data_IF_775009214769
#
_entry.id   IF_775009214769
#
_cell.length_a   1.000
_cell.length_b   1.000
_cell.length_c   1.000
_cell.angle_alpha   90.00
_cell.angle_beta   90.00
_cell.angle_gamma   90.00
#
_symmetry.space_group_name_H-M   'P 1'
#
loop_
_entity.id
_entity.type
_entity.pdbx_description
1 polymer ?
#
# COMPACT_ATOMS: atom_id res chain seq x y z
N UNK A 1 16.62 -15.45 -6.96
CA UNK A 1 16.36 -15.83 -8.33
C UNK A 1 14.62 -15.12 -8.20
N UNK A 2 13.90 -14.57 -8.44
CA UNK A 2 12.65 -14.19 -8.92
C UNK A 2 11.78 -15.02 -9.79
N UNK A 3 10.76 -15.36 -9.06
CA UNK A 3 9.79 -16.65 -9.76
C UNK A 3 8.83 -15.95 -10.60
N UNK A 4 8.43 -15.75 -11.70
CA UNK A 4 7.24 -15.44 -12.42
C UNK A 4 6.54 -14.87 -11.39
N UNK A 5 6.35 -15.02 -10.45
CA UNK A 5 5.01 -14.73 -9.12
C UNK A 5 5.89 -13.92 -8.05
N UNK A 6 6.91 -12.74 -8.03
CA UNK A 6 7.74 -12.13 -7.49
C UNK A 6 8.08 -11.30 -7.91
N UNK A 7 7.58 -9.48 -7.81
CA UNK A 7 8.60 -8.82 -8.30
C UNK A 7 9.50 -7.98 -6.72
N UNK A 8 10.60 -7.83 -7.11
CA UNK A 8 11.68 -7.04 -6.24
C UNK A 8 11.93 -5.77 -6.87
N UNK A 9 11.81 -4.82 -5.81
CA UNK A 9 12.59 -3.35 -6.18
C UNK A 9 12.91 -2.72 -4.91
N UNK A 10 13.98 -1.98 -5.53
CA UNK A 10 14.71 -1.37 -4.16
C UNK A 10 15.32 0.22 -4.74
N UNK A 11 14.77 1.06 -3.59
CA UNK A 11 15.28 2.49 -4.14
C UNK A 11 15.61 3.05 -3.10
N UNK A 12 16.95 4.25 -3.19
CA UNK A 12 17.37 5.39 -2.33
C UNK A 12 16.67 6.36 -1.97
N UNK A 13 16.24 6.86 -0.76
CA UNK A 13 15.43 7.45 -0.04
C UNK A 13 16.50 8.50 0.48
N UNK A 14 16.52 9.82 0.46
CA UNK A 14 17.52 10.60 1.17
C UNK A 14 16.34 10.74 2.56
N UNK A 15 15.84 10.25 3.53
CA UNK A 15 15.68 10.48 4.53
C UNK A 15 15.59 9.35 5.42
N UNK A 16 14.94 9.30 6.72
CA UNK A 16 15.08 9.01 8.15
C UNK A 16 14.08 7.54 7.91
N UNK A 17 14.52 6.78 8.40
CA UNK A 17 13.84 5.60 8.31
C UNK A 17 12.08 5.43 8.81
N UNK A 18 12.20 6.40 9.81
CA UNK A 18 11.03 6.38 10.56
C UNK A 18 9.73 7.05 9.83
N UNK A 19 10.13 8.16 8.52
CA UNK A 19 9.78 9.19 8.06
C UNK A 19 8.87 7.93 6.40
N UNK A 20 10.21 7.09 6.26
CA UNK A 20 9.52 5.93 5.33
C UNK A 20 8.53 5.11 6.10
N UNK A 21 8.68 4.79 7.13
CA UNK A 21 8.15 3.78 7.94
C UNK A 21 6.71 4.41 8.07
N UNK A 22 6.38 5.38 8.05
CA UNK A 22 5.31 6.28 8.06
C UNK A 22 4.44 6.30 7.01
N UNK A 23 5.33 6.63 6.21
CA UNK A 23 4.73 6.92 4.24
C UNK A 23 3.87 5.59 3.98
N UNK A 24 4.24 4.14 4.51
CA UNK A 24 3.59 3.29 4.52
C UNK A 24 2.37 2.79 5.03
N UNK A 25 2.75 3.67 6.11
CA UNK A 25 1.29 2.42 7.00
C UNK A 25 0.30 3.66 7.42
N UNK A 26 0.85 5.11 7.44
CA UNK A 26 -0.35 6.18 7.59
C UNK A 26 -1.00 6.67 6.44
N UNK A 27 -1.56 7.80 6.98
CA UNK A 27 -2.75 8.41 6.02
C UNK A 27 -2.11 9.05 4.71
N UNK A 28 -0.34 9.17 5.22
CA UNK A 28 0.61 9.58 4.15
C UNK A 28 0.63 8.88 2.94
N UNK A 29 0.67 7.40 2.56
CA UNK A 29 -0.07 7.05 1.53
C UNK A 29 -0.81 7.60 0.74
N UNK A 30 -1.87 8.19 0.97
CA UNK A 30 -2.73 9.34 0.68
C UNK A 30 -2.16 10.67 -0.47
N UNK A 31 -0.81 10.76 -0.54
CA UNK A 31 -0.34 11.98 -0.87
C UNK A 31 0.96 11.54 -1.24
N UNK A 32 1.71 10.46 -1.61
CA UNK A 32 2.32 10.10 -2.54
C UNK A 32 2.26 8.56 -3.09
N UNK A 33 1.10 7.89 -2.83
CA UNK A 33 0.84 6.48 -3.44
C UNK A 33 -0.36 7.18 -4.28
N UNK A 34 0.53 7.95 -5.91
CA UNK A 34 -0.57 7.88 -6.53
C UNK A 34 -0.15 8.33 -7.60
N UNK A 35 -0.31 8.32 -9.32
CA UNK A 35 -0.42 8.91 -9.90
C UNK A 35 -0.84 9.80 -11.07
N UNK A 36 -0.50 11.08 -11.02
CA UNK A 36 -1.09 12.06 -11.27
C UNK A 36 -2.54 12.09 -12.10
N UNK A 37 -1.96 11.07 -13.04
CA UNK A 37 -2.90 10.66 -14.54
C UNK A 37 -3.53 9.75 -14.40
N UNK A 38 -3.43 9.29 -13.58
CA UNK A 38 -3.87 7.62 -13.50
C UNK A 38 -4.98 7.40 -12.57
N UNK A 39 -4.54 7.29 -11.34
CA UNK A 39 -5.11 6.83 -9.87
C UNK A 39 -4.97 7.77 -8.65
N UNK A 40 -5.73 7.68 -7.59
CA UNK A 40 -5.05 8.46 -6.28
C UNK A 40 -5.76 7.61 -5.04
N UNK A 41 -5.04 7.54 -4.39
CA UNK A 41 -5.44 6.57 -3.00
C UNK A 41 -6.13 7.76 -1.70
N UNK A 42 -7.13 7.45 -1.62
CA UNK A 42 -8.03 8.14 -0.49
C UNK A 42 -8.94 6.70 0.39
N UNK A 43 -9.25 7.44 1.74
CA UNK A 43 -9.27 7.24 2.79
C UNK A 43 -8.60 5.95 3.09
N UNK A 44 -7.70 6.10 3.48
CA UNK A 44 -6.76 4.85 4.37
C UNK A 44 -7.33 5.06 5.82
N UNK A 45 -7.52 3.63 6.05
CA UNK A 45 -7.22 3.21 7.54
C UNK A 45 -6.95 2.11 8.07
N UNK A 46 -5.79 1.91 9.29
CA UNK A 46 -5.36 1.19 9.66
C UNK A 46 -5.48 0.73 11.28
N UNK A 47 -5.46 -0.36 11.31
CA UNK A 47 -5.33 -1.20 12.60
C UNK A 47 -3.59 -1.36 12.96
N UNK A 48 -2.77 -0.41 13.52
CA UNK A 48 -1.38 -0.52 13.30
C UNK A 48 -0.79 -1.67 14.06
N UNK A 49 -1.28 -2.69 14.27
CA UNK A 49 -0.90 -3.88 14.95
C UNK A 49 -0.59 -5.35 13.95
N UNK A 50 0.30 -6.11 14.17
CA UNK A 50 0.18 -7.47 13.91
C UNK A 50 -1.30 -8.24 13.55
N UNK A 51 -1.39 -8.72 12.98
CA UNK A 51 -3.06 -9.06 12.78
C UNK A 51 -4.20 -7.70 12.32
N UNK A 52 -3.54 -6.90 12.28
CA UNK A 52 -4.95 -5.43 12.01
C UNK A 52 -4.78 -5.31 10.91
N UNK A 53 -6.31 -5.53 10.49
CA UNK A 53 -6.70 -4.48 9.45
C UNK A 53 -6.13 -3.53 9.07
N UNK A 54 -5.88 -2.95 7.29
CA UNK A 54 -5.71 -2.15 6.62
C UNK A 54 -7.07 -1.63 5.44
N UNK A 55 -7.24 -0.39 5.22
CA UNK A 55 -8.07 -0.41 3.84
C UNK A 55 -7.97 1.17 2.78
N UNK A 56 -8.51 1.31 1.72
CA UNK A 56 -7.84 2.20 0.91
C UNK A 56 -8.94 1.72 0.01
N UNK A 57 -9.48 3.20 -0.38
CA UNK A 57 -9.81 3.72 -2.02
C UNK A 57 -9.62 4.31 -3.36
N UNK A 58 -8.91 3.53 -3.57
CA UNK A 58 -8.28 4.00 -5.18
C UNK A 58 -9.42 4.28 -6.38
N UNK A 59 -9.26 5.40 -6.49
CA UNK A 59 -9.84 6.68 -7.73
C UNK A 59 -9.11 6.80 -8.79
N UNK A 60 -9.77 6.02 -9.65
CA UNK A 60 -9.06 6.28 -10.72
C UNK A 60 -9.54 7.31 -11.88
N UNK A 61 -8.92 7.94 -13.08
CA UNK A 61 -9.07 8.73 -14.10
C UNK A 61 -10.47 8.87 -14.06
N UNK A 62 -10.82 7.90 -14.38
CA UNK A 62 -12.22 7.89 -15.07
C UNK A 62 -13.42 7.68 -13.85
N UNK A 63 -13.15 7.80 -12.88
CA UNK A 63 -14.15 8.55 -11.69
C UNK A 63 -14.24 7.19 -10.93
N UNK A 64 -14.01 5.69 -11.09
CA UNK A 64 -14.41 4.36 -10.02
C UNK A 64 -13.75 4.99 -9.07
N UNK A 65 -13.88 3.87 -8.13
CA UNK A 65 -13.81 3.97 -6.42
C UNK A 65 -13.67 2.44 -6.31
N UNK A 66 -12.35 1.92 -6.14
CA UNK A 66 -12.18 0.63 -5.73
C UNK A 66 -11.44 0.56 -4.76
N UNK A 67 -12.42 -0.45 -3.89
CA UNK A 67 -12.25 -0.95 -2.30
C UNK A 67 -10.94 -1.83 -2.78
N UNK A 68 -9.49 -1.41 -1.62
CA UNK A 68 -8.37 -2.30 -1.60
C UNK A 68 -8.14 -2.38 -0.21
N UNK A 69 -7.35 -4.07 0.34
CA UNK A 69 -7.03 -3.61 1.89
C UNK A 69 -6.36 -4.80 1.62
N UNK A 70 -5.79 -4.95 3.08
CA UNK A 70 -5.50 -6.39 3.74
C UNK A 70 -4.97 -6.16 5.14
N UNK A 71 -4.22 -6.84 5.76
CA UNK A 71 -3.33 -7.69 7.02
C UNK A 71 -2.52 -6.92 6.97
N UNK A 72 -1.91 -6.82 8.07
CA UNK A 72 -0.28 -6.61 8.91
C UNK A 72 0.07 -7.70 9.34
N UNK A 73 0.90 -8.82 8.57
CA UNK A 73 1.53 -9.70 9.23
C UNK A 73 2.58 -9.73 10.04
N UNK A 74 3.84 -8.77 9.78
CA UNK A 74 5.07 -8.37 10.75
C UNK A 74 4.74 -6.94 10.31
N UNK A 75 5.53 -6.02 11.55
CA UNK A 75 5.66 -4.72 12.09
C UNK A 75 6.60 -4.85 12.98
N UNK A 76 8.04 -4.58 12.34
CA UNK A 76 9.16 -4.14 13.02
C UNK A 76 9.69 -2.97 13.40
N UNK A 77 9.31 -1.64 13.39
CA UNK A 77 9.31 -0.15 13.47
C UNK A 77 10.66 0.32 13.54
N UNK A 78 11.36 0.79 12.84
CA UNK A 78 11.03 1.42 11.59
C UNK A 78 11.68 0.64 10.26
N UNK A 79 11.60 -0.49 10.09
CA UNK A 79 12.92 -1.31 9.55
C UNK A 79 11.94 -2.58 8.87
N UNK A 80 10.87 -2.55 8.87
CA UNK A 80 10.01 -3.92 8.66
C UNK A 80 8.56 -3.79 8.36
N UNK A 81 7.76 -3.87 7.42
CA UNK A 81 6.65 -4.20 6.93
C UNK A 81 6.19 -5.13 6.49
N UNK A 82 5.51 -6.25 6.63
CA UNK A 82 4.97 -7.02 6.01
C UNK A 82 3.08 -6.84 5.82
N UNK A 83 2.66 -7.18 4.95
CA UNK A 83 1.34 -6.69 4.43
C UNK A 83 0.71 -7.44 2.96
N UNK A 84 -0.46 -8.12 3.45
CA UNK A 84 -1.35 -8.69 2.05
C UNK A 84 -2.01 -7.48 1.79
N UNK A 85 -2.58 -7.63 0.29
CA UNK A 85 -2.92 -6.99 -0.26
C UNK A 85 -3.92 -7.86 -1.36
N UNK A 86 -5.11 -7.53 -0.60
CA UNK A 86 -6.48 -7.82 -1.42
C UNK A 86 -7.13 -6.52 -2.52
N UNK A 87 -7.50 -7.11 -3.52
CA UNK A 87 -8.66 -6.03 -4.18
C UNK A 87 -10.38 -6.69 -4.13
N UNK A 88 -11.09 -6.22 -3.62
CA UNK A 88 -12.30 -6.61 -3.58
C UNK A 88 -13.46 -6.43 -4.42
N UNK A 89 -12.55 -6.59 -6.02
CA UNK A 89 -13.03 -6.46 -7.46
C UNK A 89 -11.90 -7.58 -8.22
N UNK A 90 -12.87 -7.74 -9.35
CA UNK A 90 -11.76 -8.30 -10.21
C UNK A 90 -10.82 -7.85 -10.61
N UNK A 91 -9.65 -7.81 -10.60
CA UNK A 91 -8.76 -6.80 -10.95
C UNK A 91 -8.05 -7.63 -12.11
N UNK A 92 -7.86 -6.96 -13.52
CA UNK A 92 -7.65 -7.68 -14.34
C UNK A 92 -6.35 -8.31 -15.14
N UNK A 93 -5.25 -8.11 -13.84
CA UNK A 93 -4.13 -8.20 -13.86
C UNK A 93 -3.39 -9.55 -12.53
N UNK A 94 -4.70 -9.21 -11.51
CA UNK A 94 -4.54 -9.79 -10.24
C UNK A 94 -5.05 -10.60 -9.79
N UNK A 95 -6.11 -11.00 -10.55
CA UNK A 95 -7.17 -11.52 -9.42
C UNK A 95 -8.34 -10.54 -9.51
#
# INVERSE_FOLDING_TARGET
MANSRTVMASAEILAPPEQVFAALVTDAVERWWSSADCYRMTAWAAELHVGGSWSVIVKTADGRRLPAGGTFLEIETPRRIVQTRRYDWNHPTLG
#
